data_IF_631029390448
#
_entry.id   IF_631029390448
#
_cell.length_a   1.000
_cell.length_b   1.000
_cell.length_c   1.000
_cell.angle_alpha   90.00
_cell.angle_beta   90.00
_cell.angle_gamma   90.00
#
_symmetry.space_group_name_H-M   'P 1'
#
loop_
_entity.id
_entity.type
_entity.pdbx_description
1 polymer ?
#
# COMPACT_ATOMS: atom_id res chain seq x y z
N UNK A 1 43.12 -28.47 16.88
CA UNK A 1 41.62 -29.21 16.54
C UNK A 1 40.45 -28.50 16.31
N UNK A 2 40.47 -27.50 17.88
CA UNK A 2 39.47 -26.90 18.20
C UNK A 2 38.98 -25.49 17.69
N UNK A 3 39.86 -24.93 16.94
CA UNK A 3 40.58 -23.53 16.76
C UNK A 3 40.17 -24.04 14.66
N UNK A 4 40.40 -25.08 14.27
CA UNK A 4 40.30 -25.55 13.02
C UNK A 4 38.94 -25.36 12.78
N UNK A 5 37.88 -25.71 13.67
CA UNK A 5 36.34 -26.96 13.43
C UNK A 5 36.02 -25.42 13.26
N UNK A 6 36.50 -24.18 14.23
CA UNK A 6 35.66 -22.93 14.16
C UNK A 6 35.30 -22.21 13.01
N UNK A 7 37.19 -22.51 12.48
CA UNK A 7 36.93 -21.78 11.47
C UNK A 7 35.90 -22.04 9.86
N UNK A 8 35.77 -23.55 9.79
CA UNK A 8 34.86 -24.20 9.27
C UNK A 8 33.52 -23.57 9.30
N UNK A 9 33.42 -23.24 10.70
CA UNK A 9 32.04 -23.29 10.69
C UNK A 9 31.51 -22.24 10.40
N UNK A 10 32.43 -20.75 10.30
CA UNK A 10 32.34 -19.82 10.31
C UNK A 10 32.38 -19.58 8.46
N UNK A 11 33.13 -20.62 7.98
CA UNK A 11 32.90 -20.67 6.01
C UNK A 11 31.48 -21.00 5.91
N UNK A 12 30.84 -22.10 6.55
CA UNK A 12 29.70 -22.34 6.38
C UNK A 12 28.60 -21.79 6.53
N UNK A 13 28.71 -20.86 7.68
CA UNK A 13 27.97 -19.73 8.02
C UNK A 13 27.93 -18.69 6.60
N UNK A 14 29.17 -18.12 6.41
CA UNK A 14 29.37 -17.49 5.50
C UNK A 14 28.75 -17.67 3.75
N UNK A 15 28.12 -19.22 3.24
CA UNK A 15 28.11 -19.54 2.02
C UNK A 15 26.10 -19.59 2.17
N UNK A 16 25.63 -19.47 3.47
CA UNK A 16 24.17 -19.69 4.26
C UNK A 16 23.89 -18.51 3.78
N UNK A 17 24.63 -17.53 4.60
CA UNK A 17 24.79 -15.59 4.19
C UNK A 17 24.40 -15.45 2.78
N UNK A 18 24.15 -16.14 1.54
CA UNK A 18 23.96 -15.11 0.34
C UNK A 18 22.58 -15.17 0.58
N UNK A 19 22.12 -14.07 0.80
CA UNK A 19 20.98 -13.49 0.49
C UNK A 19 20.07 -14.24 0.06
N UNK A 20 18.86 -14.63 0.55
CA UNK A 20 17.61 -14.76 0.13
C UNK A 20 16.53 -13.99 -0.83
N UNK A 21 17.79 -13.08 -1.67
CA UNK A 21 17.27 -12.17 -2.20
C UNK A 21 15.87 -13.09 -3.25
N UNK A 22 14.75 -12.61 -2.70
CA UNK A 22 13.66 -13.31 -3.32
C UNK A 22 13.94 -13.10 -5.07
N UNK A 23 13.41 -14.26 -5.39
CA UNK A 23 13.76 -15.07 -6.75
C UNK A 23 11.71 -14.38 -7.44
N UNK A 24 12.07 -13.25 -7.52
CA UNK A 24 10.97 -12.83 -8.35
C UNK A 24 10.88 -12.87 -9.69
N UNK A 25 9.73 -13.18 -9.78
CA UNK A 25 9.80 -13.60 -11.49
C UNK A 25 8.83 -12.20 -11.98
N UNK A 26 9.81 -12.11 -13.58
CA UNK A 26 9.15 -10.53 -14.00
C UNK A 26 7.63 -11.08 -15.14
N UNK A 27 6.56 -10.54 -15.27
CA UNK A 27 6.09 -10.78 -16.69
C UNK A 27 6.61 -10.48 -17.88
N UNK A 28 6.30 -11.12 -19.21
CA UNK A 28 6.66 -10.22 -20.15
C UNK A 28 5.37 -11.32 -21.19
N UNK A 29 5.31 -10.06 -22.05
CA UNK A 29 4.61 -10.42 -22.99
C UNK A 29 5.21 -10.79 -24.57
N UNK A 30 3.95 -11.72 -25.18
CA UNK A 30 4.62 -12.05 -26.24
C UNK A 30 3.48 -11.58 -27.33
N UNK A 31 4.34 -10.84 -27.85
CA UNK A 31 3.30 -10.16 -29.28
C UNK A 31 2.96 -11.54 -30.26
N UNK A 32 3.53 -12.40 -30.79
CA UNK A 32 3.16 -13.23 -31.72
C UNK A 32 1.84 -13.98 -30.76
N UNK A 33 1.91 -14.45 -29.82
CA UNK A 33 1.02 -15.45 -28.87
C UNK A 33 0.25 -14.87 -28.11
N UNK A 34 0.06 -13.41 -28.34
CA UNK A 34 -0.74 -12.84 -27.82
C UNK A 34 -1.40 -13.25 -26.11
N UNK A 35 -0.14 -13.44 -25.64
CA UNK A 35 -0.55 -14.11 -24.19
C UNK A 35 0.94 -13.21 -23.55
N UNK A 36 0.73 -13.84 -22.04
CA UNK A 36 2.00 -13.37 -21.34
C UNK A 36 2.52 -14.56 -20.42
N UNK A 37 3.75 -14.39 -20.09
CA UNK A 37 4.51 -15.66 -19.50
C UNK A 37 5.64 -14.80 -18.46
N UNK A 38 6.32 -15.62 -17.74
CA UNK A 38 7.52 -15.32 -16.46
C UNK A 38 8.27 -15.71 -16.96
N UNK A 39 9.59 -14.60 -16.45
CA UNK A 39 10.85 -14.58 -16.51
C UNK A 39 11.58 -14.89 -15.73
N UNK A 40 12.82 -14.92 -15.00
CA UNK A 40 13.59 -14.75 -13.59
C UNK A 40 14.48 -13.38 -13.91
N UNK A 41 15.06 -13.21 -12.83
CA UNK A 41 16.01 -12.33 -12.62
C UNK A 41 17.05 -12.03 -14.01
N UNK A 42 17.41 -12.92 -14.27
CA UNK A 42 18.58 -13.38 -15.38
C UNK A 42 18.00 -13.53 -16.74
N UNK A 43 16.50 -13.01 -17.07
CA UNK A 43 15.51 -13.18 -18.32
C UNK A 43 15.51 -14.68 -18.94
N UNK A 44 15.67 -15.75 -17.76
CA UNK A 44 15.19 -17.02 -18.34
C UNK A 44 13.92 -17.46 -18.20
N UNK A 45 12.85 -17.63 -19.05
CA UNK A 45 12.01 -18.50 -19.31
C UNK A 45 11.98 -19.28 -18.08
N UNK A 46 10.46 -18.80 -17.44
CA UNK A 46 10.67 -19.67 -16.08
C UNK A 46 8.81 -20.69 -16.47
N UNK A 47 7.96 -19.31 -17.25
CA UNK A 47 6.70 -19.78 -17.73
C UNK A 47 6.40 -19.36 -18.76
N UNK A 48 6.06 -20.14 -19.73
CA UNK A 48 6.33 -19.77 -21.26
C UNK A 48 5.21 -19.04 -21.95
N UNK A 49 4.73 -17.67 -22.67
CA UNK A 49 3.60 -16.98 -23.06
C UNK A 49 2.56 -18.15 -22.90
N UNK A 50 1.32 -18.18 -22.60
CA UNK A 50 0.24 -19.14 -22.06
C UNK A 50 -0.87 -18.25 -21.97
N UNK A 51 -0.69 -17.54 -21.18
CA UNK A 51 -2.15 -17.08 -20.27
C UNK A 51 -2.23 -15.47 -21.12
N UNK A 52 -3.92 -15.88 -21.50
CA UNK A 52 -4.65 -14.30 -21.76
C UNK A 52 -4.79 -13.61 -20.97
N UNK A 53 -4.92 -11.86 -21.92
CA UNK A 53 -5.52 -10.79 -20.97
C UNK A 53 -4.15 -10.29 -20.39
N UNK A 54 -3.97 -9.29 -20.35
CA UNK A 54 -2.66 -8.38 -19.34
C UNK A 54 -2.96 -9.11 -18.38
N UNK A 55 -1.24 -9.49 -17.61
CA UNK A 55 -1.07 -9.79 -16.16
C UNK A 55 -1.83 -8.16 -15.22
N UNK A 56 -2.16 -8.83 -14.27
CA UNK A 56 -2.40 -7.53 -13.53
C UNK A 56 -1.62 -7.67 -12.27
N UNK A 57 -0.70 -8.76 -12.51
CA UNK A 57 1.19 -9.08 -11.94
C UNK A 57 1.72 -8.52 -12.48
N UNK A 58 3.23 -7.49 -11.92
CA UNK A 58 4.03 -7.69 -12.69
C UNK A 58 5.33 -8.15 -12.09
N UNK A 59 5.14 -8.78 -10.91
CA UNK A 59 6.46 -10.11 -9.98
C UNK A 59 5.64 -10.46 -9.73
N UNK A 60 6.35 -11.46 -9.72
CA UNK A 60 5.48 -13.37 -9.19
C UNK A 60 6.43 -13.81 -8.00
N UNK A 61 5.28 -13.72 -6.81
CA UNK A 61 6.43 -14.45 -5.89
C UNK A 61 5.75 -15.65 -5.19
N UNK A 62 4.41 -15.79 -5.27
CA UNK A 62 4.15 -17.12 -4.91
C UNK A 62 3.07 -17.52 -5.34
N UNK A 63 2.05 -16.90 -5.99
CA UNK A 63 0.62 -17.03 -6.54
C UNK A 63 0.50 -15.83 -7.05
N UNK A 64 -0.36 -16.06 -8.58
CA UNK A 64 -1.15 -15.42 -9.01
C UNK A 64 -2.99 -15.80 -9.82
N UNK A 65 -3.53 -15.17 -9.79
CA UNK A 65 -4.70 -15.67 -10.76
C UNK A 65 -4.22 -15.54 -12.02
N UNK A 66 -4.45 -16.59 -12.71
CA UNK A 66 -4.36 -16.69 -14.00
C UNK A 66 -5.51 -16.90 -14.94
N UNK A 67 -5.46 -16.47 -16.25
CA UNK A 67 -6.97 -16.68 -17.36
C UNK A 67 -6.59 -17.45 -18.29
N UNK A 68 -7.02 -18.59 -18.64
CA UNK A 68 -7.00 -19.05 -20.45
C UNK A 68 -8.24 -18.99 -20.77
N UNK A 69 -8.11 -18.79 -22.07
CA UNK A 69 -9.30 -18.25 -22.97
C UNK A 69 -9.64 -17.14 -22.99
N UNK A 70 -10.89 -16.74 -24.13
CA UNK A 70 -10.94 -15.30 -24.72
C UNK A 70 -12.66 -14.91 -23.94
N UNK A 71 -12.72 -13.89 -23.87
CA UNK A 71 -13.74 -13.36 -23.40
C UNK A 71 -14.47 -13.43 -21.73
N UNK A 72 -16.10 -13.69 -21.70
CA UNK A 72 -16.60 -14.13 -21.05
C UNK A 72 -16.39 -15.50 -20.43
N UNK A 73 -15.53 -16.51 -21.10
CA UNK A 73 -15.48 -17.91 -21.03
C UNK A 73 -14.38 -18.51 -20.72
N UNK A 74 -13.06 -17.15 -20.58
CA UNK A 74 -12.03 -17.26 -19.85
C UNK A 74 -12.10 -18.16 -18.23
N UNK A 75 -11.20 -19.21 -18.55
CA UNK A 75 -11.32 -19.99 -17.15
C UNK A 75 -10.14 -19.25 -16.36
N UNK A 76 -10.63 -18.63 -14.65
CA UNK A 76 -9.70 -18.29 -14.01
C UNK A 76 -9.62 -19.16 -12.69
N UNK A 77 -8.58 -19.36 -12.05
CA UNK A 77 -7.51 -19.93 -11.59
C UNK A 77 -6.63 -19.25 -10.72
N UNK A 78 -6.17 -20.34 -9.30
CA UNK A 78 -4.78 -19.36 -8.78
C UNK A 78 -3.89 -20.92 -9.25
N UNK A 79 -2.68 -20.05 -9.53
CA UNK A 79 -1.44 -20.53 -9.85
C UNK A 79 -0.42 -20.21 -9.19
N UNK A 80 0.53 -21.37 -8.80
CA UNK A 80 1.17 -21.11 -7.82
C UNK A 80 2.53 -21.15 -8.68
N UNK A 81 3.81 -20.88 -8.43
CA UNK A 81 4.97 -20.54 -9.24
C UNK A 81 5.42 -21.67 -9.52
N UNK A 82 5.13 -23.29 -8.71
CA UNK A 82 5.19 -24.15 -8.88
C UNK A 82 4.80 -24.76 -10.28
N UNK A 83 3.23 -24.37 -10.42
CA UNK A 83 2.92 -24.99 -11.48
C UNK A 83 1.22 -25.56 -11.07
N UNK A 84 1.15 -25.60 -9.74
CA UNK A 84 0.09 -26.18 -9.42
C UNK A 84 -1.25 -25.12 -9.50
N UNK A 85 -2.11 -25.64 -10.44
CA UNK A 85 -3.18 -24.87 -10.41
C UNK A 85 -4.52 -25.49 -8.87
N UNK A 86 -5.11 -24.43 -8.76
CA UNK A 86 -6.16 -24.48 -7.68
C UNK A 86 -7.08 -23.25 -7.54
N UNK A 87 -8.56 -23.45 -6.98
CA UNK A 87 -9.37 -22.55 -6.57
C UNK A 87 -10.26 -22.26 -7.80
N UNK A 88 -10.21 -23.35 -8.73
CA UNK A 88 -10.98 -23.00 -10.07
C UNK A 88 -12.46 -22.29 -9.40
N UNK A 89 -12.98 -21.25 -10.24
CA UNK A 89 -14.54 -20.95 -10.06
C UNK A 89 -14.58 -19.80 -8.60
N UNK A 90 -13.31 -19.43 -7.92
CA UNK A 90 -12.91 -19.34 -6.96
C UNK A 90 -12.47 -17.73 -6.97
N UNK A 91 -11.98 -16.99 -8.10
CA UNK A 91 -11.46 -16.09 -7.89
C UNK A 91 -12.06 -15.23 -8.03
N UNK A 92 -11.45 -14.09 -6.63
CA UNK A 92 -11.62 -13.09 -6.09
C UNK A 92 -11.28 -11.56 -6.64
N UNK A 93 -12.51 -10.96 -7.28
CA UNK A 93 -12.11 -9.64 -7.84
C UNK A 93 -12.10 -8.35 -7.49
N UNK A 94 -11.96 -7.30 -7.60
CA UNK A 94 -12.29 -5.76 -6.97
C UNK A 94 -12.72 -5.06 -8.52
N UNK A 95 -13.62 -4.31 -8.93
CA UNK A 95 -13.83 -4.02 -9.75
C UNK A 95 -13.38 -4.35 -11.29
N UNK A 96 -13.88 -5.68 -11.50
CA UNK A 96 -13.47 -6.84 -12.58
C UNK A 96 -11.81 -6.57 -12.64
N UNK A 97 -11.31 -6.69 -11.78
CA UNK A 97 -9.91 -6.68 -11.66
C UNK A 97 -9.52 -7.92 -10.82
N UNK A 98 -8.80 -8.44 -10.85
CA UNK A 98 -8.29 -10.09 -10.16
C UNK A 98 -7.61 -9.18 -8.93
N UNK A 99 -7.66 -10.08 -7.98
CA UNK A 99 -6.99 -9.90 -6.93
C UNK A 99 -5.51 -10.07 -6.81
N UNK A 100 -4.68 -9.30 -5.95
CA UNK A 100 -3.47 -9.27 -6.17
C UNK A 100 -2.93 -10.09 -4.84
N UNK A 101 -1.72 -10.69 -4.51
CA UNK A 101 -1.02 -11.64 -3.43
C UNK A 101 -0.37 -10.82 -2.91
N UNK A 102 -0.70 -11.48 -1.23
CA UNK A 102 0.12 -10.23 -0.27
C UNK A 102 0.56 -11.39 0.88
N UNK A 103 2.15 -11.25 1.09
CA UNK A 103 2.72 -11.42 2.02
C UNK A 103 2.43 -13.29 2.02
N UNK A 104 2.03 -13.78 0.87
CA UNK A 104 2.10 -15.11 0.88
C UNK A 104 0.53 -15.63 0.53
N UNK A 105 -0.24 -14.73 0.48
CA UNK A 105 -1.81 -14.77 1.10
C UNK A 105 -2.92 -14.12 -0.19
N UNK A 106 -3.85 -14.91 -0.77
CA UNK A 106 -4.65 -14.19 -1.14
C UNK A 106 -6.19 -14.36 -1.21
N UNK A 107 -6.69 -13.74 -1.63
CA UNK A 107 -8.21 -13.79 -0.96
C UNK A 107 -8.96 -14.62 -2.31
N UNK A 108 -10.05 -15.39 -2.13
CA UNK A 108 -10.72 -16.48 -2.72
C UNK A 108 -12.22 -15.92 -2.45
N UNK A 109 -13.78 -15.98 -3.55
CA UNK A 109 -14.48 -15.95 -3.20
C UNK A 109 -15.41 -17.53 -3.38
N UNK A 110 -16.41 -17.93 -2.07
CA UNK A 110 -17.48 -18.55 -2.57
C UNK A 110 -18.47 -18.34 -3.33
N UNK A 111 -18.86 -18.77 -4.51
CA UNK A 111 -20.13 -18.51 -5.10
C UNK A 111 -20.78 -18.98 -4.93
N UNK A 112 -21.51 -19.82 -3.86
CA UNK A 112 -22.86 -20.16 -3.28
C UNK A 112 -22.74 -19.30 -2.07
N UNK A 113 -21.96 -18.65 -1.57
CA UNK A 113 -22.27 -18.05 -0.41
C UNK A 113 -21.97 -16.53 -0.58
N UNK A 114 -20.90 -15.98 -1.82
CA UNK A 114 -20.56 -14.48 -2.22
C UNK A 114 -19.88 -14.50 -1.23
N UNK A 115 -19.21 -15.38 -0.17
CA UNK A 115 -18.51 -15.04 1.42
C UNK A 115 -16.43 -15.40 0.51
N UNK A 116 -16.30 -14.56 1.14
CA UNK A 116 -14.98 -13.90 1.04
C UNK A 116 -13.91 -15.00 1.79
N UNK A 117 -12.66 -15.60 1.94
CA UNK A 117 -11.80 -16.19 2.59
C UNK A 117 -10.05 -16.17 1.98
N UNK A 118 -9.34 -16.55 2.06
CA UNK A 118 -8.05 -16.43 2.13
C UNK A 118 -7.30 -18.12 1.92
N UNK A 119 -6.48 -17.98 0.93
CA UNK A 119 -5.80 -19.10 1.06
C UNK A 119 -4.34 -18.70 1.21
N UNK A 120 -3.33 -19.79 1.20
CA UNK A 120 -1.88 -19.44 0.96
C UNK A 120 -1.33 -19.58 0.42
N UNK A 121 0.46 -19.28 0.05
CA UNK A 121 1.31 -19.20 -0.89
C UNK A 121 1.02 -21.00 -1.43
N UNK A 122 0.52 -22.09 -0.50
CA UNK A 122 -0.06 -23.25 -1.37
C UNK A 122 -0.91 -23.66 -1.80
N UNK A 123 -1.81 -22.66 -1.99
CA UNK A 123 -3.43 -22.72 -2.20
C UNK A 123 -4.32 -23.71 -1.52
N UNK A 124 -3.47 -23.51 0.24
CA UNK A 124 -4.16 -24.10 1.59
C UNK A 124 -5.54 -23.24 2.12
N UNK A 125 -6.32 -23.71 2.40
CA UNK A 125 -7.22 -22.55 2.97
C UNK A 125 -6.92 -22.02 4.11
N UNK A 126 -6.96 -20.91 4.75
CA UNK A 126 -5.74 -20.74 6.04
C UNK A 126 -7.02 -19.57 6.74
N UNK A 127 -8.30 -18.65 6.00
CA UNK A 127 -9.25 -18.27 6.23
C UNK A 127 -10.34 -18.61 5.93
N UNK A 128 -11.49 -19.34 6.38
CA UNK A 128 -12.62 -20.12 5.87
C UNK A 128 -13.23 -18.79 5.14
N UNK A 129 -14.20 -19.35 3.74
CA UNK A 129 -15.11 -18.12 3.46
C UNK A 129 -16.14 -18.09 4.02
N UNK A 130 -16.35 -17.46 5.00
CA UNK A 130 -17.37 -16.88 6.03
C UNK A 130 -17.54 -15.19 6.28
N UNK A 131 -16.21 -14.36 5.69
CA UNK A 131 -16.79 -13.18 5.59
C UNK A 131 -17.06 -12.15 4.95
N UNK A 132 -18.32 -11.41 4.93
CA UNK A 132 -18.72 -10.71 3.87
C UNK A 132 -17.35 -10.27 3.28
N UNK A 133 -16.48 -9.46 3.21
CA UNK A 133 -15.35 -8.82 3.44
C UNK A 133 -13.75 -9.30 4.10
N UNK A 134 -12.49 -9.38 3.32
CA UNK A 134 -11.36 -9.13 4.14
C UNK A 134 -10.56 -8.38 3.31
N UNK A 135 -9.78 -7.50 3.84
CA UNK A 135 -8.27 -7.25 3.50
C UNK A 135 -7.55 -8.01 3.08
N UNK A 136 -6.52 -7.43 2.03
CA UNK A 136 -5.18 -7.92 2.13
C UNK A 136 -4.52 -8.13 3.42
N UNK A 137 -3.63 -9.24 3.68
CA UNK A 137 -2.54 -9.11 4.98
C UNK A 137 -1.68 -8.42 4.61
N UNK A 138 -1.64 -7.29 5.86
CA UNK A 138 -0.80 -6.58 6.14
C UNK A 138 -0.21 -7.00 7.39
N UNK A 139 1.26 -7.10 7.45
CA UNK A 139 1.87 -7.44 8.39
C UNK A 139 1.26 -8.83 9.27
N UNK A 140 1.28 -9.77 8.55
CA UNK A 140 0.25 -10.77 8.86
C UNK A 140 -1.23 -10.46 9.63
N UNK A 141 -1.69 -9.47 9.61
CA UNK A 141 -2.98 -9.41 10.03
C UNK A 141 -3.89 -8.57 9.04
N UNK A 142 -5.42 -9.04 9.27
CA UNK A 142 -6.29 -8.87 8.16
C UNK A 142 -7.65 -7.90 8.56
N UNK A 143 -8.15 -6.99 8.06
CA UNK A 143 -9.42 -6.62 8.57
C UNK A 143 -10.16 -7.13 7.89
N UNK A 144 -11.20 -7.52 8.63
CA UNK A 144 -12.63 -8.65 8.08
C UNK A 144 -13.84 -7.94 8.85
N UNK A 145 -14.83 -8.09 7.86
CA UNK A 145 -16.17 -7.95 8.08
C UNK A 145 -16.95 -8.84 7.91
N UNK A 146 -17.87 -9.53 9.05
CA UNK A 146 -18.98 -10.42 8.93
C UNK A 146 -20.42 -9.71 9.42
N UNK A 147 -21.43 -10.54 9.21
CA UNK A 147 -22.70 -10.67 9.18
C UNK A 147 -23.09 -9.31 8.71
N UNK A 148 -22.70 -8.73 7.95
CA UNK A 148 -23.09 -7.53 6.72
C UNK A 148 -23.99 -7.41 5.91
N UNK A 149 -25.20 -7.38 5.50
CA UNK A 149 -25.58 -6.95 4.50
C UNK A 149 -25.70 -6.47 3.34
N UNK A 150 -25.79 -6.48 2.21
CA UNK A 150 -25.50 -6.04 0.56
C UNK A 150 -26.67 -4.95 0.80
N UNK A 151 -26.80 -4.18 0.65
CA UNK A 151 -27.58 -2.22 0.30
C UNK A 151 -26.96 -1.67 -1.16
N UNK A 152 -27.99 -2.17 -2.53
CA UNK A 152 -27.78 -1.45 -3.74
C UNK A 152 -28.17 0.22 -3.93
N UNK A 153 -27.60 0.63 -3.79
CA UNK A 153 -28.10 1.79 -4.56
C UNK A 153 -29.82 1.66 -6.08
N UNK A 154 -30.46 2.57 -4.73
CA UNK A 154 -32.14 2.72 -5.75
C UNK A 154 -31.45 2.55 -7.27
N UNK A 155 -32.19 1.81 -8.27
CA UNK A 155 -32.47 1.69 -9.42
C UNK A 155 -32.00 0.50 -10.19
N UNK A 156 -30.75 -0.19 -9.64
CA UNK A 156 -29.64 -1.10 -10.45
C UNK A 156 -29.99 -2.75 -9.52
N UNK A 157 -30.65 -2.92 -9.07
CA UNK A 157 -31.40 -4.43 -9.10
C UNK A 157 -31.11 -4.90 -10.15
N UNK A 158 -29.67 -5.06 -10.52
CA UNK A 158 -29.42 -6.40 -11.77
C UNK A 158 -28.65 -7.48 -11.13
N UNK A 159 -29.03 -8.31 -11.99
CA UNK A 159 -27.87 -9.89 -10.77
C UNK A 159 -26.53 -9.07 -11.83
N UNK A 160 -25.29 -8.73 -11.41
CA UNK A 160 -24.28 -8.71 -11.22
C UNK A 160 -24.05 -7.33 -11.40
N UNK A 161 -24.46 -6.25 -10.79
CA UNK A 161 -24.17 -5.32 -10.41
C UNK A 161 -23.31 -4.90 -9.67
N UNK A 162 -22.54 -4.74 -9.36
CA UNK A 162 -21.16 -4.23 -8.47
C UNK A 162 -21.67 -3.27 -7.77
N UNK A 163 -22.37 -2.42 -7.91
CA UNK A 163 -22.30 -0.82 -7.38
C UNK A 163 -23.31 -1.49 -5.83
N UNK A 164 -22.93 -2.27 -5.01
CA UNK A 164 -23.49 -2.01 -3.53
C UNK A 164 -22.38 -1.80 -2.43
N UNK A 165 -23.17 -1.43 -1.33
CA UNK A 165 -22.49 -1.29 -0.27
C UNK A 165 -22.19 -2.23 0.85
N UNK A 166 -21.74 -2.30 1.39
CA UNK A 166 -21.97 -3.55 2.98
C UNK A 166 -22.72 -2.37 3.65
N UNK A 167 -23.73 -2.95 4.60
CA UNK A 167 -24.42 -2.06 5.89
C UNK A 167 -24.51 -3.08 7.01
N UNK A 168 -24.18 -2.14 7.73
CA UNK A 168 -24.39 -3.02 9.73
C UNK A 168 -22.75 -4.18 9.59
N UNK A 169 -22.84 -5.50 10.43
CA UNK A 169 -22.48 -6.39 10.57
C UNK A 169 -20.94 -5.42 11.79
N UNK A 170 -20.12 -6.46 11.90
CA UNK A 170 -19.01 -6.26 12.79
C UNK A 170 -17.75 -6.67 11.60
N UNK A 171 -16.69 -5.72 12.27
CA UNK A 171 -15.48 -5.27 11.43
C UNK A 171 -14.35 -5.32 13.03
N UNK A 172 -13.36 -6.52 12.02
CA UNK A 172 -12.55 -7.01 13.15
C UNK A 172 -11.08 -7.08 12.71
N UNK A 173 -10.45 -6.83 13.52
CA UNK A 173 -9.03 -7.79 13.11
C UNK A 173 -8.95 -9.05 13.41
N UNK A 174 -8.43 -9.47 12.47
CA UNK A 174 -8.08 -11.25 12.87
C UNK A 174 -6.59 -11.42 12.01
N UNK A 175 -5.79 -12.70 12.75
CA UNK A 175 -4.43 -13.08 11.80
C UNK A 175 -4.61 -13.83 10.63
N UNK A 176 -3.35 -14.42 10.16
CA UNK A 176 -3.67 -15.14 8.63
C UNK A 176 -3.99 -17.03 9.32
N UNK A 177 -4.02 -17.02 10.52
CA UNK A 177 -5.05 -18.51 11.13
C UNK A 177 -6.16 -17.95 11.27
N UNK A 178 -6.95 -17.21 11.08
CA UNK A 178 -8.32 -16.61 11.17
C UNK A 178 -8.79 -16.57 12.75
N UNK A 179 -8.06 -16.34 13.26
CA UNK A 179 -7.62 -16.00 15.39
C UNK A 179 -8.38 -14.37 14.97
N UNK A 180 -9.13 -14.54 15.82
CA UNK A 180 -9.69 -12.77 16.32
C UNK A 180 -8.53 -12.32 17.15
N UNK A 181 -8.33 -10.86 17.56
CA UNK A 181 -7.01 -10.26 17.78
C UNK A 181 -8.35 -8.82 18.42
N UNK A 182 -8.61 -8.37 17.75
CA UNK A 182 -9.33 -7.22 18.08
C UNK A 182 -11.20 -7.26 17.50
N UNK A 183 -11.90 -7.33 18.54
CA UNK A 183 -13.09 -7.14 18.19
C UNK A 183 -13.92 -6.55 17.38
N UNK A 184 -13.33 -4.86 17.81
CA UNK A 184 -13.82 -3.30 16.67
C UNK A 184 -12.76 -2.84 16.48
N UNK A 185 -12.91 -2.76 14.96
CA UNK A 185 -11.75 -2.70 14.25
C UNK A 185 -12.13 -1.46 13.12
N UNK A 186 -11.85 -1.13 12.42
CA UNK A 186 -12.51 -0.21 11.46
C UNK A 186 -11.93 -0.49 9.77
N UNK A 187 -11.94 -0.18 8.87
CA UNK A 187 -11.32 -0.33 7.53
C UNK A 187 -10.58 1.42 7.47
N UNK A 188 -11.14 1.89 7.95
CA UNK A 188 -11.06 3.60 7.79
C UNK A 188 -9.97 4.21 8.39
N UNK A 189 -9.09 3.72 9.06
CA UNK A 189 -8.52 4.23 10.07
C UNK A 189 -6.79 4.53 9.54
N UNK A 190 -6.31 5.49 9.54
CA UNK A 190 -4.94 5.72 9.14
C UNK A 190 -4.01 5.43 10.12
N UNK A 191 -3.79 4.13 9.99
CA UNK A 191 -3.61 3.45 10.83
C UNK A 191 -2.01 2.72 9.96
N UNK A 192 -0.90 2.45 10.61
CA UNK A 192 0.42 1.55 10.04
C UNK A 192 -0.01 0.82 10.78
N UNK A 193 -0.18 -0.71 10.38
CA UNK A 193 -0.45 -1.86 10.16
C UNK A 193 0.95 -2.63 10.57
N UNK A 194 1.76 -2.44 10.02
CA UNK A 194 3.13 -3.22 10.09
C UNK A 194 3.54 -2.46 11.38
N UNK A 195 3.38 -1.34 12.39
CA UNK A 195 3.90 -1.12 13.34
C UNK A 195 3.02 -1.44 14.96
N UNK A 196 2.40 -2.79 14.43
CA UNK A 196 1.60 -3.73 15.66
C UNK A 196 2.83 -3.92 16.99
N UNK A 197 2.05 -3.05 17.68
CA UNK A 197 2.54 -3.42 19.41
C UNK A 197 1.88 -4.28 20.28
N UNK A 198 1.95 -5.42 20.76
CA UNK A 198 1.43 -5.88 21.92
C UNK A 198 1.88 -4.82 23.39
N UNK A 199 1.26 -4.18 23.93
CA UNK A 199 1.69 -3.44 25.17
C UNK A 199 1.23 -4.12 26.75
N UNK A 200 1.95 -4.02 27.28
CA UNK A 200 1.37 -4.32 29.24
C UNK A 200 1.85 -3.38 30.07
N UNK A 201 2.61 -2.51 29.61
CA UNK A 201 2.72 -1.30 30.30
C UNK A 201 1.51 0.19 30.09
N UNK A 202 1.70 1.02 31.58
CA UNK A 202 0.26 2.10 31.00
C UNK A 202 1.18 3.19 30.36
N UNK A 203 1.90 3.39 30.00
CA UNK A 203 2.67 4.70 29.18
C UNK A 203 2.07 4.59 27.74
N UNK A 204 1.04 5.92 27.16
CA UNK A 204 0.73 6.25 26.43
C UNK A 204 2.22 6.73 25.25
N UNK A 205 2.15 5.74 24.13
CA UNK A 205 2.20 6.94 23.31
C UNK A 205 1.11 8.07 22.48
N UNK A 206 1.74 9.04 22.30
CA UNK A 206 1.04 9.86 21.81
C UNK A 206 0.91 10.24 20.30
N UNK A 207 1.57 9.45 19.58
CA UNK A 207 1.64 9.25 18.59
C UNK A 207 0.92 7.79 17.74
N UNK A 208 0.42 6.78 19.07
CA UNK A 208 -0.85 5.68 18.91
C UNK A 208 -1.92 5.39 19.08
N UNK A 209 -2.81 4.87 18.42
CA UNK A 209 -3.82 4.40 18.81
C UNK A 209 -4.04 2.78 19.75
N UNK A 210 -4.88 2.67 20.32
CA UNK A 210 -5.01 1.65 21.11
C UNK A 210 -6.07 1.08 21.07
N UNK A 211 -5.99 -0.42 20.95
CA UNK A 211 -7.27 -1.48 21.49
C UNK A 211 -7.40 -2.63 22.02
N UNK A 212 -8.15 -2.49 23.10
CA UNK A 212 -8.48 -4.02 23.71
C UNK A 212 -8.45 -5.20 22.76
N UNK A 213 -7.93 -6.20 23.02
CA UNK A 213 -7.66 -7.54 22.17
C UNK A 213 -8.81 -8.26 22.90
N UNK A 214 -9.04 -9.53 22.23
CA UNK A 214 -9.97 -10.38 22.77
C UNK A 214 -8.92 -11.25 24.21
N UNK A 215 -8.39 -11.55 24.69
CA UNK A 215 -7.56 -11.96 25.60
C UNK A 215 -7.21 -11.01 26.40
N UNK A 216 -7.54 -9.54 26.19
CA UNK A 216 -7.47 -8.32 27.20
C UNK A 216 -5.79 -7.91 26.87
N UNK A 217 -5.41 -8.19 26.25
CA UNK A 217 -3.87 -7.34 25.82
C UNK A 217 -4.29 -6.48 25.26
N UNK A 218 -3.75 -5.22 25.06
CA UNK A 218 -3.96 -4.04 24.90
C UNK A 218 -2.93 -4.04 23.52
N UNK A 219 -3.82 -3.72 22.10
CA UNK A 219 -2.64 -3.55 20.63
C UNK A 219 -2.39 -2.28 20.80
N UNK A 220 -1.52 -2.18 20.17
CA UNK A 220 -1.13 -0.24 19.53
C UNK A 220 -0.39 -0.37 18.00
N UNK A 221 -0.83 0.59 17.52
CA UNK A 221 -0.74 0.85 16.20
C UNK A 221 -0.14 2.50 16.31
N UNK A 222 0.82 2.64 15.26
CA UNK A 222 1.21 4.25 15.12
C UNK A 222 -0.40 4.58 14.26
N UNK A 223 -0.64 6.28 14.58
CA UNK A 223 -1.26 7.06 13.46
C UNK A 223 -0.53 7.45 12.47
N UNK A 224 -0.82 7.52 11.47
CA UNK A 224 0.41 8.23 10.24
C UNK A 224 -0.61 9.87 10.68
N UNK A 225 -1.28 10.33 11.01
CA UNK A 225 -1.92 11.75 10.93
C UNK A 225 -0.93 12.20 12.22
N UNK A 226 -1.19 11.33 13.69
CA UNK A 226 -0.33 11.87 14.55
C UNK A 226 1.02 12.18 14.61
N UNK A 227 1.23 11.01 14.15
CA UNK A 227 3.00 10.67 13.74
C UNK A 227 3.64 11.93 12.52
N UNK A 228 2.73 11.92 11.51
CA UNK A 228 3.26 13.19 11.03
C UNK A 228 3.20 14.27 11.35
N UNK A 229 1.66 14.53 12.25
CA UNK A 229 1.42 16.27 12.68
C UNK A 229 2.77 16.50 13.44
N UNK A 230 3.25 15.56 14.19
CA UNK A 230 4.10 15.50 15.20
C UNK A 230 6.15 16.08 14.43
N UNK A 231 5.58 15.63 13.33
CA UNK A 231 7.19 15.39 12.67
C UNK A 231 7.27 16.66 11.99
N UNK A 232 6.14 17.35 11.50
CA UNK A 232 5.73 18.19 10.53
C UNK A 232 6.16 19.56 11.77
N UNK A 233 5.55 19.74 12.64
CA UNK A 233 5.95 20.41 13.56
C UNK A 233 7.22 20.68 13.97
N UNK A 234 7.77 19.16 14.66
CA UNK A 234 9.46 18.68 14.92
C UNK A 234 10.24 19.51 14.37
N UNK A 235 10.32 18.88 13.20
CA UNK A 235 11.28 18.79 11.62
C UNK A 235 11.20 19.66 10.70
N UNK A 236 10.41 20.29 10.89
CA UNK A 236 10.51 21.63 9.53
C UNK A 236 9.68 22.69 10.38
N UNK A 237 8.78 22.70 10.96
CA UNK A 237 7.75 23.88 11.48
C UNK A 237 8.75 24.94 12.42
N UNK A 238 9.35 24.20 13.73
CA UNK A 238 10.16 24.58 14.34
C UNK A 238 11.27 25.28 14.48
N UNK A 239 11.85 24.98 13.90
CA UNK A 239 13.20 25.44 13.19
C UNK A 239 12.94 25.31 11.77
N UNK A 240 12.43 26.20 11.40
CA UNK A 240 12.08 26.55 9.43
C UNK A 240 13.48 26.88 8.84
N UNK A 241 14.36 26.50 8.44
CA UNK A 241 15.42 26.77 7.64
C UNK A 241 15.44 26.24 6.44
N UNK A 242 16.21 26.23 5.07
CA UNK A 242 16.64 25.87 3.87
C UNK A 242 17.44 24.96 4.15
N UNK A 243 18.20 24.62 5.23
CA UNK A 243 18.73 23.38 5.15
C UNK A 243 17.89 22.01 5.82
N UNK A 244 17.46 22.41 7.19
CA UNK A 244 16.41 21.74 7.21
C UNK A 244 15.46 21.17 5.86
N UNK A 245 15.00 22.36 5.51
CA UNK A 245 14.00 21.85 4.38
C UNK A 245 14.65 21.09 3.38
N UNK A 246 15.70 21.23 2.44
CA UNK A 246 16.57 20.55 1.70
C UNK A 246 16.82 19.10 2.41
N UNK A 247 17.10 19.26 3.76
CA UNK A 247 17.55 17.56 4.55
C UNK A 247 16.17 16.61 4.37
N UNK A 248 14.93 17.64 4.55
CA UNK A 248 13.49 16.93 4.57
C UNK A 248 12.83 16.92 2.99
N UNK A 249 13.77 17.11 2.02
CA UNK A 249 13.45 16.84 0.69
C UNK A 249 13.87 15.35 -0.12
N UNK A 250 13.08 14.94 -0.90
CA UNK A 250 13.19 14.42 -1.98
C UNK A 250 14.50 14.61 -2.72
N UNK A 251 15.25 13.95 -3.42
CA UNK A 251 16.59 14.50 -4.57
C UNK A 251 15.87 15.16 -5.28
N UNK A 252 14.76 14.87 -6.03
CA UNK A 252 14.16 15.35 -6.99
C UNK A 252 12.41 16.12 -6.35
N UNK A 253 12.00 17.06 -6.92
CA UNK A 253 10.89 17.69 -6.44
C UNK A 253 9.82 18.00 -8.00
N UNK A 254 8.67 17.09 -7.51
CA UNK A 254 7.86 17.64 -8.26
C UNK A 254 7.32 19.10 -8.14
N UNK A 255 7.15 19.89 -9.30
CA UNK A 255 6.64 21.09 -8.81
C UNK A 255 5.92 21.88 -10.26
N UNK A 256 4.63 22.66 -9.60
CA UNK A 256 4.17 23.19 -10.37
C UNK A 256 3.68 24.93 -9.54
N UNK A 257 3.90 25.37 -10.46
CA UNK A 257 3.73 26.73 -10.72
C UNK A 257 2.94 27.56 -12.34
N UNK A 258 2.15 28.13 -12.12
CA UNK A 258 1.11 28.61 -12.98
C UNK A 258 2.02 28.39 -14.49
N UNK A 259 0.65 27.74 -15.51
CA UNK A 259 0.77 27.92 -17.12
C UNK A 259 1.83 26.75 -17.92
N UNK A 260 2.91 26.33 -16.78
CA UNK A 260 3.95 25.50 -17.78
C UNK A 260 3.66 23.94 -17.44
N UNK A 261 2.44 23.39 -16.66
CA UNK A 261 3.15 22.05 -16.62
C UNK A 261 3.62 21.66 -15.27
N UNK A 262 3.34 20.52 -15.25
CA UNK A 262 3.95 19.33 -13.64
C UNK A 262 5.66 19.27 -14.12
N UNK A 263 6.33 20.28 -13.05
CA UNK A 263 8.14 19.57 -13.96
C UNK A 263 8.84 19.14 -12.41
N UNK A 264 9.72 18.32 -12.61
CA UNK A 264 10.12 17.46 -11.84
C UNK A 264 11.64 18.14 -12.19
N UNK A 265 12.42 18.23 -10.93
CA UNK A 265 13.60 19.20 -10.63
C UNK A 265 14.25 18.89 -9.58
N UNK A 266 15.65 19.20 -9.68
CA UNK A 266 16.51 18.66 -8.19
C UNK A 266 16.05 19.53 -7.13
N UNK A 267 15.75 19.03 -6.44
CA UNK A 267 15.49 20.00 -4.94
C UNK A 267 16.03 21.15 -4.51
N UNK A 268 17.69 21.15 -4.21
CA UNK A 268 18.46 21.82 -4.18
C UNK A 268 18.40 23.32 -4.38
N UNK A 269 17.92 23.14 -5.81
CA UNK A 269 18.41 24.64 -6.44
C UNK A 269 16.34 24.73 -6.79
N UNK A 270 15.72 24.41 -6.84
CA UNK A 270 14.43 24.50 -6.52
C UNK A 270 14.33 25.14 -4.91
N UNK A 271 14.43 24.27 -3.91
CA UNK A 271 14.39 25.19 -2.79
C UNK A 271 15.14 26.17 -2.69
N UNK A 272 16.60 26.78 -3.22
CA UNK A 272 17.12 27.91 -3.42
C UNK A 272 16.34 28.80 -3.79
N UNK A 273 15.87 28.70 -4.93
CA UNK A 273 15.21 29.71 -5.58
C UNK A 273 13.88 30.18 -5.32
N UNK A 274 13.16 29.43 -4.37
CA UNK A 274 11.36 29.38 -3.72
C UNK A 274 11.68 29.62 -2.43
N UNK A 275 12.53 29.19 -1.14
CA UNK A 275 12.22 29.26 -0.13
C UNK A 275 11.46 30.13 0.73
N UNK A 276 11.83 31.34 0.20
CA UNK A 276 11.18 32.41 1.18
C UNK A 276 9.33 32.17 1.13
N UNK A 277 9.13 31.79 -0.23
CA UNK A 277 7.89 31.46 -0.76
C UNK A 277 7.48 30.12 -0.36
N UNK A 278 7.77 29.53 -0.18
CA UNK A 278 7.06 27.92 0.52
C UNK A 278 8.10 28.35 1.89
N UNK A 279 8.33 28.61 2.69
CA UNK A 279 8.52 29.18 3.95
C UNK A 279 7.27 30.09 4.59
N UNK A 280 7.31 30.70 3.64
CA UNK A 280 5.84 31.89 4.07
C UNK A 280 4.61 30.65 4.10
N UNK A 281 4.58 30.05 3.24
CA UNK A 281 2.83 29.87 2.90
C UNK A 281 2.68 28.18 3.89
N UNK A 282 3.76 27.37 3.82
CA UNK A 282 3.95 26.33 4.75
C UNK A 282 3.85 26.61 6.12
N UNK A 283 4.25 28.12 6.44
CA UNK A 283 4.45 28.73 7.74
C UNK A 283 3.10 28.71 8.65
N UNK A 284 2.12 29.39 7.76
CA UNK A 284 0.45 29.94 7.88
C UNK A 284 -0.18 28.95 9.23
N UNK A 285 0.51 27.58 8.66
CA UNK A 285 -0.12 26.35 9.42
C UNK A 285 -0.31 26.74 11.08
N UNK A 286 0.47 27.08 11.42
CA UNK A 286 0.52 27.37 13.02
C UNK A 286 -0.50 28.68 13.63
N UNK A 287 -0.76 29.51 12.42
CA UNK A 287 -1.88 30.29 12.60
C UNK A 287 -3.07 29.78 11.80
N UNK A 288 -4.19 29.09 11.20
CA UNK A 288 -4.71 28.52 10.96
C UNK A 288 -5.49 27.39 11.76
N UNK A 289 -4.77 27.04 12.59
CA UNK A 289 -5.21 25.85 13.81
C UNK A 289 -5.83 24.55 13.05
N UNK A 290 -7.04 25.30 12.58
CA UNK A 290 -8.26 24.09 11.92
C UNK A 290 -8.37 23.94 10.77
N UNK A 291 -7.90 25.44 9.98
CA UNK A 291 -8.31 25.65 8.44
C UNK A 291 -7.35 25.11 7.78
N UNK A 292 -6.59 24.04 7.62
CA UNK A 292 -5.81 23.37 6.86
C UNK A 292 -6.33 21.92 7.25
N UNK A 293 -5.98 21.23 5.77
CA UNK A 293 -6.08 19.58 6.16
C UNK A 293 -5.48 18.60 5.84
N UNK A 294 -4.76 18.02 6.41
CA UNK A 294 -3.97 16.83 6.01
C UNK A 294 -4.57 15.39 5.90
N UNK A 295 -4.26 15.13 4.56
CA UNK A 295 -5.22 14.05 3.76
C UNK A 295 -3.98 12.77 3.36
N UNK A 296 -4.11 11.57 3.55
CA UNK A 296 -3.65 10.24 3.03
C UNK A 296 -3.61 9.67 1.80
N UNK A 297 -3.03 9.66 0.73
CA UNK A 297 -3.24 9.40 -0.66
C UNK A 297 -1.66 8.54 -1.09
N UNK A 298 -1.46 8.36 -2.29
CA UNK A 298 -0.99 7.47 -2.97
C UNK A 298 0.13 8.47 -3.49
N UNK A 299 0.90 7.84 -3.61
CA UNK A 299 2.13 8.12 -4.99
C UNK A 299 2.05 8.18 -6.22
N UNK A 300 1.70 9.59 -7.24
CA UNK A 300 1.25 9.77 -8.39
C UNK A 300 2.48 8.91 -9.69
N UNK A 301 2.28 7.53 -9.72
CA UNK A 301 3.31 7.02 -10.41
C UNK A 301 3.35 7.62 -11.82
N UNK A 302 2.41 8.26 -12.44
CA UNK A 302 2.94 9.31 -13.65
C UNK A 302 3.94 10.14 -13.40
N UNK A 303 4.09 10.81 -12.14
CA UNK A 303 5.44 11.51 -11.63
C UNK A 303 6.29 11.21 -11.10
N UNK A 304 5.95 10.32 -10.48
CA UNK A 304 7.36 9.16 -9.47
C UNK A 304 7.83 8.06 -10.24
N UNK A 305 8.64 8.10 -10.86
CA UNK A 305 9.23 6.38 -11.78
C UNK A 305 10.31 6.63 -11.41
N UNK A 306 10.92 5.25 -11.69
CA UNK A 306 12.33 4.97 -11.86
C UNK A 306 12.25 4.15 -10.26
N UNK A 307 13.58 3.34 -10.36
CA UNK A 307 13.93 1.98 -9.64
C UNK A 307 14.12 2.32 -8.21
N UNK A 308 14.33 3.73 -7.95
CA UNK A 308 14.13 4.34 -6.54
C UNK A 308 12.20 4.22 -6.07
N UNK A 309 11.63 3.75 -6.54
CA UNK A 309 10.24 3.85 -6.12
C UNK A 309 9.99 2.60 -5.87
N UNK A 310 10.11 1.36 -6.86
CA UNK A 310 9.44 0.02 -6.85
C UNK A 310 9.53 -0.64 -5.83
N UNK A 311 10.23 -0.04 -4.67
CA UNK A 311 10.42 -0.31 -3.28
C UNK A 311 8.49 0.28 -2.45
N UNK A 312 7.93 1.05 -3.31
CA UNK A 312 7.03 1.51 -2.81
C UNK A 312 5.49 0.87 -3.46
N UNK A 313 5.93 0.03 -4.10
CA UNK A 313 4.16 -0.70 -5.19
C UNK A 313 4.64 -1.82 -4.70
N UNK A 314 3.38 -2.74 -4.59
CA UNK A 314 2.98 -4.58 -4.53
C UNK A 314 3.43 -4.42 -5.85
N UNK A 315 3.60 -6.35 -5.97
CA UNK A 315 3.71 -7.27 -6.57
C UNK A 315 2.72 -6.71 -8.34
N UNK A 316 2.14 -5.87 -7.96
CA UNK A 316 0.92 -6.09 -8.89
C UNK A 316 1.21 -4.41 -9.63
N UNK A 317 2.25 -3.29 -9.17
CA UNK A 317 2.34 -2.43 -9.43
C UNK A 317 1.52 -1.41 -8.43
N UNK A 318 0.75 -2.10 -7.58
CA UNK A 318 -0.42 -0.48 -6.61
C UNK A 318 0.61 -0.09 -5.62
N UNK A 319 0.09 1.03 -5.72
CA UNK A 319 0.76 2.07 -4.31
C UNK A 319 0.78 1.38 -2.57
N UNK A 320 1.79 1.12 -2.54
CA UNK A 320 1.43 0.73 -1.07
C UNK A 320 1.53 1.58 0.26
N UNK A 321 0.01 2.33 -0.08
CA UNK A 321 -0.44 3.29 0.46
C UNK A 321 -0.39 3.00 2.06
N UNK A 322 -0.44 1.68 2.26
CA UNK A 322 -0.53 1.34 3.95
C UNK A 322 0.40 1.21 4.98
N UNK A 323 1.83 1.54 3.84
CA UNK A 323 2.96 1.12 4.56
C UNK A 323 3.89 2.42 4.13
N UNK A 324 3.75 2.62 3.17
CA UNK A 324 4.53 4.20 2.79
C UNK A 324 3.11 5.45 2.15
N UNK A 325 2.39 5.98 3.41
CA UNK A 325 1.44 6.65 2.23
C UNK A 325 2.43 8.34 1.90
N UNK A 326 1.78 8.69 1.02
CA UNK A 326 1.69 10.35 0.93
C UNK A 326 1.05 11.18 2.15
N UNK A 327 1.23 12.01 2.78
CA UNK A 327 0.63 12.65 3.15
C UNK A 327 0.78 14.28 2.80
N UNK A 328 -0.59 14.75 2.41
CA UNK A 328 -0.83 15.67 1.88
C UNK A 328 -1.28 16.99 2.72
N UNK A 329 -0.68 17.75 2.44
CA UNK A 329 -0.76 19.32 3.54
C UNK A 329 -1.43 20.40 2.62
N UNK A 330 -3.53 20.28 2.32
CA UNK A 330 -3.53 21.19 1.75
C UNK A 330 -3.70 22.49 2.48
N UNK A 331 -3.56 24.39 2.22
CA UNK A 331 -3.49 25.12 3.00
C UNK A 331 -4.54 25.95 1.82
N UNK A 332 -5.84 26.16 2.09
CA UNK A 332 -6.35 26.60 1.20
C UNK A 332 -6.09 28.07 1.66
N UNK A 333 -6.51 29.22 0.24
CA UNK A 333 -6.14 30.51 0.89
C UNK A 333 -6.91 31.57 -0.77
N UNK A 334 -7.75 32.48 0.13
CA UNK A 334 -8.35 33.24 -0.81
C UNK A 334 -7.79 34.90 -1.06
N UNK A 335 -8.27 35.01 -2.81
CA UNK A 335 -7.83 35.99 -3.71
C UNK A 335 -9.09 36.24 -4.60
N UNK A 336 -9.34 37.64 -4.15
CA UNK A 336 -11.09 38.26 -4.58
C UNK A 336 -12.15 37.56 -4.26
N UNK A 337 -12.24 36.73 -5.28
CA UNK A 337 -13.86 35.85 -5.36
C UNK A 337 -13.33 34.27 -5.56
N UNK A 338 -11.86 33.89 -5.29
CA UNK A 338 -11.24 32.69 -5.88
C UNK A 338 -10.80 32.11 -4.99
N UNK A 339 -10.84 30.94 -4.57
CA UNK A 339 -10.51 29.89 -3.65
C UNK A 339 -9.53 29.30 -4.06
N UNK A 340 -8.35 28.88 -3.91
CA UNK A 340 -6.98 28.52 -4.09
C UNK A 340 -6.63 27.81 -3.19
N UNK A 341 -5.32 26.98 -3.60
CA UNK A 341 -5.14 25.83 -2.38
C UNK A 341 -3.59 25.65 -2.67
N UNK A 342 -2.72 25.82 -1.60
CA UNK A 342 -1.39 25.32 -1.45
C UNK A 342 -1.59 24.21 -1.47
N UNK A 343 -0.80 23.10 -2.14
CA UNK A 343 -0.55 21.59 -1.58
C UNK A 343 1.15 21.05 -1.40
N UNK A 344 1.43 20.61 -0.28
CA UNK A 344 2.77 19.95 -0.31
C UNK A 344 2.61 18.30 -0.02
N UNK A 345 3.12 17.41 -0.85
CA UNK A 345 3.29 16.24 -0.57
C UNK A 345 4.41 15.64 0.27
N UNK A 346 4.42 14.96 1.41
CA UNK A 346 5.21 14.14 2.00
C UNK A 346 4.80 12.46 2.21
N UNK A 347 5.89 11.87 1.29
CA UNK A 347 6.05 9.90 1.08
C UNK A 347 6.64 10.03 2.76
N UNK A 348 6.25 9.19 2.99
CA UNK A 348 6.44 8.00 4.13
C UNK A 348 7.84 7.77 3.75
N UNK A 349 9.14 7.47 4.54
CA UNK A 349 10.16 6.26 4.25
C UNK A 349 10.33 5.65 5.40
N UNK A 350 11.78 4.55 5.19
CA UNK A 350 12.08 4.12 6.59
C UNK A 350 12.71 4.97 7.56
N UNK A 351 13.23 6.45 7.16
CA UNK A 351 13.85 7.25 7.64
C UNK A 351 12.68 8.56 8.21
N UNK A 352 11.61 8.48 8.13
CA UNK A 352 10.86 9.47 8.18
C UNK A 352 10.25 9.74 7.37
N UNK A 353 10.14 10.92 7.09
CA UNK A 353 9.00 11.88 5.66
C UNK A 353 9.82 12.57 4.79
N UNK A 354 9.62 12.55 3.37
CA UNK A 354 10.22 13.56 2.39
C UNK A 354 9.09 14.38 1.74
N UNK A 355 9.61 15.82 1.29
CA UNK A 355 8.93 16.60 0.35
C UNK A 355 9.15 16.04 -0.77
N UNK A 356 7.66 15.38 -1.54
CA UNK A 356 8.21 14.99 -2.89
C UNK A 356 7.25 15.93 -4.02
N UNK A 357 6.37 16.96 -3.75
CA UNK A 357 5.37 17.65 -4.79
C UNK A 357 5.31 18.64 -3.49
N UNK A 358 5.11 20.29 -4.34
CA UNK A 358 5.10 21.27 -3.66
C UNK A 358 4.41 21.86 -5.33
N UNK A 359 2.92 22.45 -4.59
CA UNK A 359 1.76 22.57 -5.78
C UNK A 359 1.62 24.23 -4.70
N UNK A 360 2.11 25.65 -5.70
CA UNK A 360 1.94 26.60 -5.16
C UNK A 360 0.73 27.70 -6.43
N UNK A 361 -0.59 27.34 -6.03
CA UNK A 361 -1.57 28.09 -6.77
C UNK A 361 -1.60 29.35 -6.37
N UNK A 362 -1.17 30.47 -7.66
CA UNK A 362 -1.05 31.83 -7.29
C UNK A 362 -2.42 32.53 -7.70
N UNK A 363 -3.15 31.81 -7.97
CA UNK A 363 -4.90 32.37 -8.60
C UNK A 363 -4.69 33.72 -9.54
N UNK A 364 -3.85 33.56 -10.45
CA UNK A 364 -3.12 34.50 -11.59
C UNK A 364 -4.56 34.71 -12.41
#
# INVERSE_FOLDING_TARGET
MKTIILTYIFLLIGTLAYSQQSEHWTVFWDKKEESFGFKDQNGRVQIQPKFSNRSVVDRLDHVFIASEGEGVYADFYYLTKSGKSFGRDSAYTVEATPDCECEGFIRFRDLRTEKVGMFNRNGKVVIPAIYNHLSQVKNGLVIALIDAKKEFREGHDHSGCNHFSWTGGKTMLIDTTNTAIIEKFTFDLDLDLYSHLLQDNSEEDPNREYFAGFDGIRHSFVSYRKDFSYWLQQSLLDNFTLENLKQEASTDLAFWENADGWRITPSKKLLEKHFSLIKERLSIIKELGQDFSITLGGLNSGVFEGKEYDMYFDNCGTFLVEKYPVMQVVIPHKKGKGIYQNQFEFLKTEKGYKLISVSMDRGE
#
